data_IF_662994932515
#
_entry.id   IF_662994932515
#
_cell.length_a   1.000
_cell.length_b   1.000
_cell.length_c   1.000
_cell.angle_alpha   90.00
_cell.angle_beta   90.00
_cell.angle_gamma   90.00
#
_symmetry.space_group_name_H-M   'P 1'
#
loop_
_entity.id
_entity.type
_entity.pdbx_description
1 polymer ?
#
# COMPACT_ATOMS: atom_id res chain seq x y z
N UNK A 1 10.94 10.33 22.46
CA UNK A 1 12.03 9.53 23.11
C UNK A 1 11.72 8.35 23.09
N UNK A 2 11.64 7.54 21.99
CA UNK A 2 11.14 6.20 22.17
C UNK A 2 12.02 5.04 21.25
N UNK A 3 12.45 3.96 21.85
CA UNK A 3 12.66 2.68 21.48
C UNK A 3 14.05 2.42 20.46
N UNK A 4 14.72 3.18 19.99
CA UNK A 4 16.01 3.35 19.55
C UNK A 4 17.31 3.14 20.16
N UNK A 5 16.88 3.19 21.25
CA UNK A 5 18.25 2.75 22.15
C UNK A 5 18.49 1.40 22.70
N UNK A 6 17.30 0.80 22.51
CA UNK A 6 18.10 -0.97 22.75
C UNK A 6 18.25 -1.70 22.21
N UNK A 7 18.40 -1.22 20.70
CA UNK A 7 18.40 -2.04 19.25
C UNK A 7 19.43 -1.90 19.03
N UNK A 8 20.49 -0.96 18.98
CA UNK A 8 22.34 -0.27 18.19
C UNK A 8 22.93 -1.96 18.39
N UNK A 9 23.37 -2.41 19.78
CA UNK A 9 24.16 -3.05 19.84
C UNK A 9 23.52 -4.67 19.70
N UNK A 10 22.37 -4.78 18.93
CA UNK A 10 22.33 -6.11 18.63
C UNK A 10 22.68 -7.19 17.24
N UNK A 11 23.12 -7.86 17.03
CA UNK A 11 23.62 -8.16 15.55
C UNK A 11 21.95 -8.03 14.45
N UNK A 12 22.46 -8.27 13.31
CA UNK A 12 21.42 -8.18 12.55
C UNK A 12 19.96 -9.47 12.74
N UNK A 13 20.21 -10.35 13.20
CA UNK A 13 19.27 -11.15 13.45
C UNK A 13 18.90 -10.98 14.67
N UNK A 14 19.24 -10.72 15.96
CA UNK A 14 18.25 -10.90 17.00
C UNK A 14 17.53 -9.31 17.08
N UNK A 15 18.22 -8.08 16.07
CA UNK A 15 17.08 -6.94 15.44
C UNK A 15 15.84 -7.74 15.27
N UNK A 16 16.17 -8.36 13.95
CA UNK A 16 14.90 -8.76 13.32
C UNK A 16 14.12 -9.70 14.06
N UNK A 17 14.79 -10.49 15.17
CA UNK A 17 13.78 -11.34 15.90
C UNK A 17 13.27 -10.28 17.23
N UNK A 18 13.93 -9.18 17.50
CA UNK A 18 12.82 -8.25 18.46
C UNK A 18 12.02 -7.69 17.30
N UNK A 19 12.28 -6.96 16.72
CA UNK A 19 10.72 -6.68 15.61
C UNK A 19 9.82 -7.69 15.52
N UNK A 20 10.07 -8.81 15.39
CA UNK A 20 9.17 -10.13 15.23
C UNK A 20 8.27 -10.07 16.57
N UNK A 21 9.01 -9.62 17.63
CA UNK A 21 8.73 -10.07 19.25
C UNK A 21 7.64 -9.24 19.89
N UNK A 22 7.67 -7.89 18.81
CA UNK A 22 6.98 -6.78 19.26
C UNK A 22 5.83 -6.60 18.99
N UNK A 23 4.95 -7.14 20.52
CA UNK A 23 3.28 -6.87 20.42
C UNK A 23 2.85 -5.70 19.68
N UNK A 24 3.40 -4.46 20.13
CA UNK A 24 2.95 -3.02 19.90
C UNK A 24 3.07 -3.16 18.26
N UNK A 25 4.35 -3.33 17.34
CA UNK A 25 4.22 -3.30 16.17
C UNK A 25 3.21 -4.59 15.16
N UNK A 26 3.34 -5.37 15.76
CA UNK A 26 2.64 -6.71 15.40
C UNK A 26 1.06 -6.47 15.58
N UNK A 27 0.26 -6.10 16.53
CA UNK A 27 -0.75 -5.41 16.20
C UNK A 27 -1.12 -4.59 15.35
N UNK A 28 -0.56 -3.24 15.31
CA UNK A 28 -0.43 -2.33 14.30
C UNK A 28 -0.45 -3.20 12.88
N UNK A 29 0.21 -3.70 12.53
CA UNK A 29 0.75 -4.51 11.00
C UNK A 29 -0.53 -5.58 10.85
N UNK A 30 -0.81 -6.37 11.87
CA UNK A 30 -2.33 -7.33 11.91
C UNK A 30 -3.70 -6.32 11.09
N UNK A 31 -3.35 -5.13 12.25
CA UNK A 31 -4.85 -4.14 12.25
C UNK A 31 -5.39 -3.78 10.46
N UNK A 32 -4.08 -3.72 9.74
CA UNK A 32 -3.95 -3.47 7.88
C UNK A 32 -4.37 -4.96 7.11
N UNK A 33 -4.26 -6.58 8.06
CA UNK A 33 -4.47 -7.33 7.52
C UNK A 33 -5.45 -7.05 7.05
N UNK A 34 -5.90 -7.85 5.73
CA UNK A 34 -6.73 -8.64 5.03
C UNK A 34 -7.95 -9.29 6.44
N UNK A 35 -8.79 -9.08 6.51
CA UNK A 35 -9.70 -10.41 7.35
C UNK A 35 -9.32 -11.73 6.53
N UNK A 36 -8.76 -12.85 7.28
CA UNK A 36 -8.19 -13.31 6.37
C UNK A 36 -9.69 -14.68 7.06
N UNK A 37 -10.08 -15.66 6.07
CA UNK A 37 -11.38 -16.28 6.41
C UNK A 37 -10.69 -17.82 7.24
N UNK A 38 -11.46 -18.22 8.36
CA UNK A 38 -10.43 -19.06 9.07
C UNK A 38 -11.81 -20.35 8.82
N UNK A 39 -12.74 -20.14 7.85
CA UNK A 39 -14.14 -21.62 7.82
C UNK A 39 -14.00 -22.19 6.91
N UNK A 40 -13.45 -21.10 5.79
CA UNK A 40 -13.93 -22.23 4.38
C UNK A 40 -12.61 -22.60 3.62
N UNK A 41 -12.43 -24.18 4.03
CA UNK A 41 -11.26 -24.28 2.78
C UNK A 41 -11.35 -24.32 1.06
N UNK A 42 -11.38 -22.97 0.91
CA UNK A 42 -11.25 -22.62 -0.63
C UNK A 42 -9.95 -22.82 -0.61
N UNK A 43 -9.19 -23.47 -1.13
CA UNK A 43 -8.00 -23.80 -1.98
C UNK A 43 -7.68 -22.51 -2.08
N UNK A 44 -6.67 -21.90 -1.25
CA UNK A 44 -6.26 -20.60 -1.73
C UNK A 44 -5.62 -20.66 -2.85
N UNK A 45 -5.28 -19.77 -3.71
CA UNK A 45 -4.92 -20.06 -5.52
C UNK A 45 -3.62 -20.23 -4.77
N UNK A 46 -2.98 -21.01 -5.81
CA UNK A 46 -1.60 -21.95 -5.46
C UNK A 46 -0.53 -20.73 -5.79
N UNK A 47 -0.47 -19.51 -6.10
CA UNK A 47 -0.11 -18.59 -6.02
C UNK A 47 -0.04 -17.38 -5.63
N UNK A 48 0.22 -17.25 -4.13
CA UNK A 48 0.61 -15.85 -3.66
C UNK A 48 1.65 -15.61 -4.33
N UNK A 49 1.53 -14.17 -4.65
CA UNK A 49 2.49 -13.33 -5.25
C UNK A 49 3.52 -12.87 -3.88
N UNK A 50 4.04 -13.80 -3.82
CA UNK A 50 5.06 -13.51 -3.00
C UNK A 50 5.98 -12.33 -2.85
N UNK A 51 5.48 -11.25 -2.83
CA UNK A 51 6.66 -9.81 -2.68
C UNK A 51 7.56 -9.59 -2.07
N UNK A 52 8.62 -9.43 -1.91
CA UNK A 52 9.75 -9.09 -1.25
C UNK A 52 10.33 -7.45 -1.69
N UNK A 53 10.59 -7.34 -0.26
CA UNK A 53 10.50 -5.76 0.42
C UNK A 53 11.81 -5.82 0.38
N UNK A 54 12.63 -4.61 -0.22
CA UNK A 54 13.76 -4.22 -0.39
C UNK A 54 13.69 -2.21 -0.25
N UNK A 55 14.80 -1.46 1.02
CA UNK A 55 14.75 -0.64 0.92
C UNK A 55 16.30 0.19 0.60
N UNK A 56 16.03 1.26 -0.07
CA UNK A 56 17.13 1.99 -0.41
C UNK A 56 17.18 3.34 0.62
N UNK A 57 18.44 3.80 0.94
CA UNK A 57 18.59 4.84 2.10
C UNK A 57 19.85 5.41 2.06
N UNK A 58 19.75 6.65 2.14
CA UNK A 58 20.69 7.48 2.02
C UNK A 58 21.51 7.50 3.56
N UNK A 59 22.72 7.18 3.96
CA UNK A 59 23.32 7.63 4.76
C UNK A 59 24.51 7.87 4.81
N UNK A 60 25.38 9.13 5.64
CA UNK A 60 26.69 9.60 5.06
C UNK A 60 26.98 9.78 3.98
N UNK A 61 25.78 10.37 3.33
CA UNK A 61 26.17 10.88 1.64
C UNK A 61 26.45 9.47 0.76
N UNK A 62 26.31 8.22 0.98
CA UNK A 62 26.10 6.80 0.80
C UNK A 62 25.24 6.39 0.35
N UNK A 63 24.34 5.50 -1.00
CA UNK A 63 22.84 5.21 -0.39
C UNK A 63 23.12 3.25 -0.35
N UNK A 64 22.15 3.04 0.86
CA UNK A 64 22.89 1.61 0.87
C UNK A 64 21.10 1.02 0.89
N UNK A 65 21.63 0.18 0.24
CA UNK A 65 20.28 -0.88 -0.41
C UNK A 65 20.33 -1.84 0.97
N UNK A 66 18.96 -1.94 1.66
CA UNK A 66 18.64 -2.83 3.28
C UNK A 66 17.28 -3.99 2.50
N UNK A 67 17.99 -5.18 2.45
CA UNK A 67 17.25 -6.40 2.06
C UNK A 67 17.27 -7.14 3.27
N UNK A 68 16.08 -7.74 3.75
CA UNK A 68 15.81 -8.64 5.00
C UNK A 68 16.11 -10.00 4.80
N UNK A 69 16.74 -10.45 3.72
CA UNK A 69 16.92 -12.05 3.02
C UNK A 69 18.55 -11.71 2.89
N UNK A 70 19.29 -10.97 3.14
CA UNK A 70 20.57 -10.87 2.95
C UNK A 70 21.54 -10.23 4.35
N UNK A 71 22.37 -10.78 4.35
CA UNK A 71 23.05 -11.00 5.85
C UNK A 71 23.74 -9.60 6.00
N UNK A 72 23.96 -8.62 5.14
CA UNK A 72 24.16 -7.55 5.27
C UNK A 72 23.81 -6.11 4.45
N UNK A 73 23.94 -5.27 4.76
CA UNK A 73 23.42 -4.09 3.78
C UNK A 73 24.66 -3.65 3.01
N UNK A 74 24.24 -3.41 1.51
CA UNK A 74 24.91 -3.32 -0.03
C UNK A 74 25.55 -1.72 -0.01
N UNK A 75 26.70 -1.11 0.10
CA UNK A 75 26.94 0.06 -0.31
C UNK A 75 26.76 -0.24 -1.74
N UNK A 76 25.71 1.01 -2.28
CA UNK A 76 25.65 1.23 -3.14
C UNK A 76 26.38 2.29 -4.46
N UNK A 77 26.95 2.82 -3.12
CA UNK A 77 27.92 4.30 -3.34
C UNK A 77 27.67 5.30 -2.97
N UNK A 78 28.65 6.65 -3.37
CA UNK A 78 28.55 8.15 -2.60
C UNK A 78 27.29 8.66 -3.81
N UNK A 79 26.32 9.47 -3.03
CA UNK A 79 25.31 10.20 -3.99
C UNK A 79 26.13 11.45 -4.08
N UNK A 80 26.99 11.75 -5.48
CA UNK A 80 26.63 13.43 -5.94
C UNK A 80 25.18 13.45 -5.97
N UNK A 81 25.02 14.80 -5.75
CA UNK A 81 23.20 15.39 -5.51
C UNK A 81 22.95 15.39 -6.55
N UNK A 82 21.40 15.49 -6.80
CA UNK A 82 20.11 15.50 -7.41
C UNK A 82 20.40 14.74 -8.93
N UNK A 83 20.63 13.69 -8.45
CA UNK A 83 20.29 12.42 -9.83
C UNK A 83 19.03 11.27 -9.26
N UNK A 84 18.59 11.68 -10.08
CA UNK A 84 17.29 10.63 -10.51
C UNK A 84 17.44 9.35 -10.86
N UNK A 85 17.35 8.34 -9.78
CA UNK A 85 18.22 7.25 -9.56
C UNK A 85 16.96 5.80 -10.43
N UNK A 86 16.02 6.54 -11.29
CA UNK A 86 15.09 5.30 -11.89
C UNK A 86 15.51 4.88 -12.97
N UNK A 87 15.45 4.27 -13.13
CA UNK A 87 15.15 3.19 -14.82
C UNK A 87 13.83 2.90 -14.84
N UNK A 88 12.90 2.88 -15.38
CA UNK A 88 11.58 2.55 -15.57
C UNK A 88 11.62 1.30 -16.34
N UNK A 89 11.48 0.07 -16.38
CA UNK A 89 11.59 -1.19 -16.79
C UNK A 89 10.63 -2.22 -15.96
N UNK A 90 10.23 -3.08 -16.59
CA UNK A 90 9.09 -3.91 -15.97
C UNK A 90 8.25 -3.58 -15.01
N UNK A 91 6.79 -4.89 -15.38
CA UNK A 91 5.34 -4.39 -15.19
C UNK A 91 4.98 -5.32 -13.50
N UNK A 92 6.23 -5.63 -12.75
CA UNK A 92 6.19 -6.42 -11.92
C UNK A 92 6.89 -6.52 -10.06
N UNK A 93 6.86 -4.54 -9.81
CA UNK A 93 7.55 -4.41 -8.83
C UNK A 93 6.20 -2.79 -8.94
N UNK A 94 6.17 -2.93 -7.49
CA UNK A 94 5.85 -1.63 -6.19
C UNK A 94 6.90 -0.65 -6.11
N UNK A 95 6.76 0.49 -6.18
CA UNK A 95 8.00 1.49 -6.04
C UNK A 95 6.74 2.84 -4.60
N UNK A 96 7.27 2.66 -3.57
CA UNK A 96 6.80 3.26 -2.33
C UNK A 96 8.15 4.93 -1.90
N UNK A 97 7.99 6.03 -1.49
CA UNK A 97 8.72 6.57 -1.43
C UNK A 97 8.23 6.92 0.23
N UNK A 98 8.71 7.09 0.90
CA UNK A 98 8.78 7.28 2.66
C UNK A 98 9.27 9.04 2.24
N UNK A 99 8.02 9.92 2.54
CA UNK A 99 8.48 11.27 2.59
C UNK A 99 7.95 11.95 3.87
N UNK A 100 8.33 13.13 3.97
CA UNK A 100 7.81 14.26 5.18
C UNK A 100 6.00 13.99 4.85
N UNK A 101 5.48 14.07 5.99
CA UNK A 101 3.74 14.84 5.56
C UNK A 101 4.01 16.18 4.74
N UNK A 102 3.62 15.88 3.69
CA UNK A 102 3.14 16.92 2.97
C UNK A 102 2.25 17.89 3.39
N UNK A 103 0.87 17.71 3.90
CA UNK A 103 0.13 18.15 4.62
C UNK A 103 0.78 19.15 5.78
N UNK A 104 1.27 18.69 6.81
CA UNK A 104 2.13 19.57 7.63
C UNK A 104 2.90 20.61 7.06
N UNK A 105 3.83 20.30 5.75
CA UNK A 105 4.65 21.24 5.51
C UNK A 105 3.65 22.38 4.79
N UNK A 106 2.47 22.19 4.00
CA UNK A 106 1.79 23.09 3.33
C UNK A 106 1.18 24.22 4.55
N UNK A 107 0.80 23.44 5.30
CA UNK A 107 -0.09 23.84 6.44
C UNK A 107 1.17 24.78 7.32
N UNK A 108 2.29 24.28 7.66
CA UNK A 108 3.64 25.52 8.35
C UNK A 108 3.78 26.99 7.26
N UNK A 109 3.92 26.80 6.31
CA UNK A 109 4.02 27.74 5.05
C UNK A 109 2.94 28.34 4.82
N UNK A 110 1.51 27.99 5.10
CA UNK A 110 0.41 28.83 4.87
C UNK A 110 0.31 29.65 6.48
N UNK A 111 0.80 29.03 7.60
CA UNK A 111 0.95 30.55 8.71
C UNK A 111 1.99 30.73 8.86
N UNK A 112 3.19 30.79 7.78
CA UNK A 112 4.44 31.83 7.46
C UNK A 112 3.96 32.68 6.80
N UNK A 113 3.15 32.59 5.70
CA UNK A 113 2.58 33.23 4.97
C UNK A 113 1.99 34.50 5.60
N UNK A 114 0.96 33.45 6.64
CA UNK A 114 -0.49 34.75 7.60
C UNK A 114 0.11 35.69 8.02
N UNK A 115 1.28 35.05 9.20
CA UNK A 115 1.95 36.13 10.06
C UNK A 115 2.85 36.70 9.49
N UNK A 116 3.51 37.16 8.36
CA UNK A 116 4.05 38.52 7.41
C UNK A 116 2.71 39.66 7.49
N UNK A 117 3.65 40.67 8.05
CA UNK A 117 2.61 41.44 7.65
C UNK A 117 2.10 42.73 6.60
N UNK A 118 3.42 42.66 5.31
CA UNK A 118 3.07 42.91 4.20
C UNK A 118 1.87 42.22 2.97
N UNK A 119 0.87 42.75 2.57
CA UNK A 119 -0.02 41.98 1.95
C UNK A 119 0.54 42.49 0.12
N UNK A 120 0.67 41.17 -0.48
CA UNK A 120 0.75 41.66 -1.85
C UNK A 120 0.29 40.79 -2.54
N UNK A 121 -0.27 40.81 -3.79
CA UNK A 121 -1.41 40.26 -4.46
C UNK A 121 -0.99 38.66 -4.90
N UNK A 122 0.75 38.55 -5.01
CA UNK A 122 1.04 37.04 -5.24
C UNK A 122 1.04 36.49 -3.52
N UNK A 123 1.16 37.02 -2.74
CA UNK A 123 0.53 36.14 -1.36
C UNK A 123 -0.60 35.06 -1.45
N UNK A 124 -1.74 36.10 -1.86
CA UNK A 124 -3.01 35.39 -2.02
C UNK A 124 -3.10 34.46 -3.05
N UNK A 125 -2.40 34.73 -4.10
CA UNK A 125 -2.29 33.52 -4.65
C UNK A 125 -1.76 32.23 -3.83
N UNK A 126 -0.57 32.45 -3.59
CA UNK A 126 0.29 31.09 -2.61
C UNK A 126 -0.60 30.88 -1.76
N UNK A 127 -1.39 31.80 -0.79
CA UNK A 127 -2.03 30.89 0.16
C UNK A 127 -3.27 30.24 -0.15
N UNK A 128 -4.12 30.53 -1.63
CA UNK A 128 -5.11 29.53 -1.98
C UNK A 128 -4.65 28.46 -2.57
N UNK A 129 -3.37 28.65 -3.33
CA UNK A 129 -2.68 27.80 -4.25
C UNK A 129 -2.50 26.43 -2.85
N UNK A 130 -1.99 26.98 -1.07
CA UNK A 130 -1.45 25.68 -0.19
C UNK A 130 -2.56 25.11 0.34
N UNK A 131 -3.80 26.20 0.66
CA UNK A 131 -5.07 25.65 0.82
C UNK A 131 -5.77 24.54 -0.20
N UNK A 132 -5.44 24.89 -1.68
CA UNK A 132 -6.26 23.93 -2.61
C UNK A 132 -5.10 22.25 -2.75
N UNK A 133 -3.69 22.47 -1.95
CA UNK A 133 -2.99 21.59 -2.04
C UNK A 133 -3.29 20.64 -0.82
N UNK A 134 -3.67 21.52 0.28
CA UNK A 134 -4.28 20.94 1.84
C UNK A 134 -5.40 20.37 1.49
N UNK A 135 -6.40 20.17 0.57
CA UNK A 135 -8.04 19.74 0.75
C UNK A 135 -7.75 18.70 -0.33
N UNK A 136 -6.53 19.00 -1.07
CA UNK A 136 -5.97 17.84 -1.83
C UNK A 136 -5.52 16.54 -1.51
N UNK A 137 -4.70 16.62 -0.15
CA UNK A 137 -4.48 15.54 0.67
C UNK A 137 -5.21 15.32 1.49
N UNK A 138 -5.94 16.24 1.92
CA UNK A 138 -7.44 15.30 3.09
C UNK A 138 -8.86 15.00 2.20
N UNK A 139 -8.97 15.13 0.99
CA UNK A 139 -9.72 13.95 0.49
C UNK A 139 -8.73 12.74 0.03
N UNK A 140 -7.78 12.69 -0.57
CA UNK A 140 -6.48 11.12 -0.45
C UNK A 140 -6.70 10.43 0.87
N UNK A 141 -6.50 11.19 1.98
CA UNK A 141 -6.81 10.69 3.25
C UNK A 141 -8.34 9.84 3.56
N UNK A 142 -9.05 10.44 3.12
CA UNK A 142 -10.58 9.78 3.26
C UNK A 142 -10.69 8.70 2.25
N UNK A 143 -10.21 8.91 1.41
CA UNK A 143 -10.22 7.71 -0.36
C UNK A 143 -9.59 6.85 0.39
N UNK A 144 -8.16 7.03 1.01
CA UNK A 144 -7.08 5.50 1.85
C UNK A 144 -8.15 4.80 2.73
N UNK A 145 -8.49 5.74 4.10
CA UNK A 145 -9.47 5.36 4.78
C UNK A 145 -10.91 4.76 4.54
N UNK A 146 -11.59 5.01 3.67
CA UNK A 146 -12.91 4.05 3.25
C UNK A 146 -12.31 2.88 2.80
N UNK A 147 -11.56 2.47 1.90
CA UNK A 147 -10.44 1.25 1.03
C UNK A 147 -10.00 1.06 1.99
N UNK A 148 -9.07 1.50 3.09
CA UNK A 148 -9.06 0.52 4.85
C UNK A 148 -10.45 -0.72 5.37
N UNK A 149 -10.83 0.67 5.39
CA UNK A 149 -12.44 0.05 5.86
C UNK A 149 -12.89 -1.18 4.66
N UNK A 150 -12.93 -0.93 3.48
CA UNK A 150 -12.81 -2.29 2.78
C UNK A 150 -12.62 -3.09 2.62
N UNK A 151 -10.87 -3.42 2.27
CA UNK A 151 -10.24 -4.35 2.89
C UNK A 151 -10.11 -5.43 3.94
N UNK A 152 -10.20 -4.00 5.49
CA UNK A 152 -10.35 -5.04 6.00
C UNK A 152 -11.87 -5.34 6.85
N UNK A 153 -13.01 -5.51 6.00
CA UNK A 153 -14.15 -5.50 6.17
C UNK A 153 -14.54 -6.88 5.83
N UNK A 154 -15.54 -7.75 7.04
CA UNK A 154 -15.68 -9.16 6.36
C UNK A 154 -17.44 -9.24 5.75
N UNK A 155 -17.24 -9.61 4.49
CA UNK A 155 -18.28 -9.41 3.85
C UNK A 155 -19.31 -10.80 3.84
N UNK A 156 -19.09 -11.60 4.49
CA UNK A 156 -19.35 -12.89 4.15
C UNK A 156 -21.09 -12.72 4.70
N UNK A 157 -21.39 -12.39 6.14
CA UNK A 157 -22.71 -12.09 6.52
C UNK A 157 -23.45 -11.33 5.27
N UNK A 158 -22.87 -10.48 4.58
CA UNK A 158 -23.71 -9.71 3.48
C UNK A 158 -23.90 -10.44 2.56
N UNK A 159 -22.73 -11.37 2.19
CA UNK A 159 -22.92 -12.13 0.99
C UNK A 159 -23.74 -13.64 1.31
N UNK A 160 -23.93 -13.80 2.60
CA UNK A 160 -24.92 -15.06 2.80
C UNK A 160 -26.60 -14.33 2.89
N UNK A 161 -26.47 -13.33 3.13
CA UNK A 161 -27.97 -12.58 3.19
C UNK A 161 -28.70 -12.19 1.71
N UNK A 162 -27.60 -11.50 1.28
CA UNK A 162 -27.92 -11.52 0.06
C UNK A 162 -28.32 -13.02 -0.90
N UNK A 163 -27.36 -13.74 -1.14
CA UNK A 163 -27.47 -15.43 -1.39
C UNK A 163 -29.36 -15.31 -0.71
N UNK A 164 -29.85 -15.57 0.42
CA UNK A 164 -30.94 -15.63 0.74
C UNK A 164 -32.47 -15.01 0.06
N UNK A 165 -31.72 -14.10 -0.22
CA UNK A 165 -32.39 -13.11 -0.71
C UNK A 165 -33.44 -13.59 -2.21
N UNK A 166 -32.00 -13.43 -3.16
CA UNK A 166 -32.20 -13.97 -4.02
C UNK A 166 -32.87 -15.37 -3.75
N UNK A 167 -32.77 -16.11 -3.71
CA UNK A 167 -33.05 -17.37 -3.77
C UNK A 167 -34.68 -17.04 -3.20
N UNK A 168 -35.19 -16.55 -2.40
CA UNK A 168 -36.51 -16.42 -1.99
C UNK A 168 -37.29 -15.38 -3.07
N UNK A 169 -36.46 -14.31 -3.81
CA UNK A 169 -36.91 -14.11 -5.29
C UNK A 169 -37.06 -14.77 -6.10
N UNK A 170 -36.73 -16.13 -5.97
CA UNK A 170 -36.54 -17.45 -7.20
C UNK A 170 -35.58 -16.70 -8.72
N UNK A 171 -34.27 -15.63 -8.12
CA UNK A 171 -33.46 -14.99 -9.53
C UNK A 171 -32.12 -15.43 -9.18
N UNK A 172 -31.75 -16.78 -8.01
CA UNK A 172 -30.06 -17.36 -7.40
C UNK A 172 -29.93 -18.17 -8.80
N UNK A 173 -30.85 -19.11 -9.39
CA UNK A 173 -30.85 -19.97 -9.89
C UNK A 173 -30.62 -19.77 -11.74
N UNK A 174 -30.85 -18.46 -12.12
CA UNK A 174 -30.53 -17.96 -13.32
C UNK A 174 -29.71 -17.25 -13.34
N UNK A 175 -28.90 -16.48 -12.16
CA UNK A 175 -28.09 -15.69 -12.92
C UNK A 175 -26.56 -16.84 -12.51
N UNK A 176 -26.98 -18.07 -11.48
CA UNK A 176 -25.59 -18.98 -11.92
C UNK A 176 -25.36 -19.38 -13.19
N UNK A 177 -27.00 -20.01 -13.69
CA UNK A 177 -26.64 -20.40 -15.20
C UNK A 177 -26.03 -19.40 -16.08
N UNK A 178 -26.51 -18.51 -15.95
CA UNK A 178 -25.76 -17.44 -16.73
C UNK A 178 -24.12 -17.29 -16.29
N UNK A 179 -23.72 -17.21 -15.01
CA UNK A 179 -22.56 -16.99 -14.94
C UNK A 179 -21.58 -18.26 -15.10
N UNK A 180 -22.01 -19.36 -15.33
CA UNK A 180 -21.56 -20.40 -15.83
C UNK A 180 -21.28 -20.63 -17.39
N UNK A 181 -22.20 -19.87 -18.05
CA UNK A 181 -22.20 -19.79 -19.61
C UNK A 181 -21.06 -18.83 -19.73
N UNK A 182 -21.24 -18.04 -18.97
CA UNK A 182 -20.08 -16.66 -19.28
C UNK A 182 -18.45 -17.60 -19.09
N UNK A 183 -18.77 -18.14 -17.87
CA UNK A 183 -16.75 -18.46 -17.86
C UNK A 183 -17.06 -19.76 -18.47
N UNK A 184 -17.68 -20.55 -19.02
CA UNK A 184 -17.23 -21.74 -20.13
C UNK A 184 -16.86 -20.96 -21.18
N UNK A 185 -17.89 -19.97 -21.10
CA UNK A 185 -16.93 -18.90 -23.00
C UNK A 185 -15.77 -18.86 -22.98
N UNK A 186 -15.40 -17.84 -21.56
CA UNK A 186 -13.70 -17.47 -21.56
C UNK A 186 -12.75 -18.20 -21.58
N UNK A 187 -12.99 -19.60 -21.28
CA UNK A 187 -12.29 -21.00 -20.74
C UNK A 187 -12.50 -21.28 -21.94
N UNK A 188 -13.28 -21.53 -23.09
CA UNK A 188 -12.96 -21.33 -24.72
C UNK A 188 -12.16 -20.61 -25.05
N UNK A 189 -12.49 -19.51 -25.20
CA UNK A 189 -11.46 -18.31 -25.59
C UNK A 189 -10.21 -18.56 -25.58
N UNK A 190 -9.78 -18.17 -23.78
CA UNK A 190 -8.59 -18.65 -23.45
C UNK A 190 -7.75 -19.92 -24.41
N UNK A 191 -8.63 -21.28 -24.35
CA UNK A 191 -7.77 -21.98 -25.14
C UNK A 191 -7.82 -22.38 -26.73
N UNK A 192 -8.76 -21.10 -27.14
CA UNK A 192 -8.12 -21.32 -28.71
C UNK A 192 -6.93 -19.42 -28.86
N UNK A 193 -7.25 -19.05 -28.01
CA UNK A 193 -5.60 -18.21 -27.94
C UNK A 193 -4.31 -18.60 -27.63
N UNK A 194 -4.24 -19.75 -26.75
CA UNK A 194 -3.41 -20.60 -26.21
C UNK A 194 -2.64 -21.69 -27.23
N UNK A 195 -3.95 -22.20 -28.20
CA UNK A 195 -3.84 -23.01 -29.54
C UNK A 195 -2.76 -21.89 -30.49
N UNK A 196 -3.60 -21.02 -30.95
CA UNK A 196 -3.25 -20.08 -31.92
C UNK A 196 -1.82 -19.11 -31.93
N UNK A 197 -1.22 -19.03 -30.27
CA UNK A 197 0.33 -18.87 -29.75
C UNK A 197 1.17 -19.66 -29.88
N UNK A 198 0.85 -21.42 -30.27
CA UNK A 198 1.71 -22.33 -30.12
C UNK A 198 2.17 -22.34 -31.21
#
# INVERSE_FOLDING_TARGET
>A
MGEREGGIDLDLKNRGLCLGNSDEIRDVHNSFARAQFLEMEIKAPEKEDNYHFITYVPVDGHVYELDGLREAPIDLGAVNGEADWYSAGEIHFNLMAVISDRKMKYQKRLTELSESTMETESREEEMNHLQALIAAEEEKEKIFKAENIRRCHNYIPFIVELLKILAKEGKLVPLVQQAQEKANRKAAEKKEETKANA
#
